data_IF_614266446134
#
_entry.id   IF_614266446134
#
_cell.length_a   1.000
_cell.length_b   1.000
_cell.length_c   1.000
_cell.angle_alpha   90.00
_cell.angle_beta   90.00
_cell.angle_gamma   90.00
#
_symmetry.space_group_name_H-M   'P 1'
#
loop_
_entity.id
_entity.type
_entity.pdbx_description
1 polymer ?
#
# COMPACT_ATOMS: atom_id res chain seq x y z
N UNK A 1 14.77 -3.43 32.64
CA UNK A 1 15.46 -4.47 32.30
C UNK A 1 16.20 -4.81 30.71
N UNK A 2 17.41 -4.33 30.57
CA UNK A 2 18.27 -4.47 29.11
C UNK A 2 18.30 -6.00 28.83
N UNK A 3 17.48 -6.63 28.01
CA UNK A 3 18.61 -7.42 26.98
C UNK A 3 18.61 -7.04 25.37
N UNK A 4 19.77 -6.30 25.63
CA UNK A 4 20.26 -6.33 24.16
C UNK A 4 20.78 -7.82 23.99
N UNK A 5 20.20 -8.54 24.23
CA UNK A 5 21.01 -10.11 23.32
C UNK A 5 20.94 -9.47 21.49
N UNK A 6 21.90 -10.23 21.48
CA UNK A 6 22.59 -9.77 19.65
C UNK A 6 21.99 -10.76 19.11
N UNK A 7 20.49 -10.76 18.64
CA UNK A 7 19.40 -11.23 17.70
C UNK A 7 20.08 -11.70 16.20
N UNK A 8 20.66 -12.78 16.24
CA UNK A 8 21.02 -13.18 14.76
C UNK A 8 19.92 -12.22 13.68
N UNK A 9 20.36 -11.65 12.95
CA UNK A 9 18.95 -11.20 11.92
C UNK A 9 18.37 -12.75 11.43
N UNK A 10 17.07 -11.81 11.72
CA UNK A 10 15.64 -13.13 11.09
C UNK A 10 16.03 -13.23 9.64
N UNK A 11 16.20 -14.41 9.51
CA UNK A 11 16.40 -14.83 8.24
C UNK A 11 15.06 -14.34 7.26
N UNK A 12 16.04 -14.39 6.03
CA UNK A 12 14.96 -14.11 4.64
C UNK A 12 14.13 -14.49 4.30
N UNK A 13 13.71 -15.92 4.57
CA UNK A 13 12.65 -16.72 4.59
C UNK A 13 11.49 -16.52 5.60
N UNK A 14 12.28 -16.14 6.96
CA UNK A 14 11.66 -15.95 8.14
C UNK A 14 10.93 -14.43 7.80
N UNK A 15 11.40 -13.51 7.20
CA UNK A 15 11.01 -12.52 6.82
C UNK A 15 9.44 -12.25 6.02
N UNK A 16 9.88 -13.07 5.01
CA UNK A 16 8.79 -13.49 3.73
C UNK A 16 7.94 -14.37 4.33
N UNK A 17 7.58 -15.24 5.02
CA UNK A 17 6.70 -15.98 5.40
C UNK A 17 6.29 -15.25 6.48
N UNK A 18 6.38 -14.84 7.47
CA UNK A 18 6.07 -13.65 8.60
C UNK A 18 5.27 -12.50 8.20
N UNK A 19 5.83 -11.94 7.20
CA UNK A 19 5.68 -10.77 6.38
C UNK A 19 4.44 -11.43 5.19
N UNK A 20 4.68 -12.60 4.85
CA UNK A 20 3.69 -13.11 3.79
C UNK A 20 2.02 -13.39 4.64
N UNK A 21 2.32 -13.90 5.74
CA UNK A 21 0.94 -14.13 6.78
C UNK A 21 0.66 -12.92 7.28
N UNK A 22 1.35 -11.94 7.79
CA UNK A 22 0.61 -10.84 8.33
C UNK A 22 0.09 -10.15 7.22
N UNK A 23 0.62 -9.62 6.36
CA UNK A 23 -0.41 -9.43 5.21
C UNK A 23 -1.29 -9.78 4.21
N UNK A 24 -1.35 -11.28 4.66
CA UNK A 24 -2.51 -11.86 4.36
C UNK A 24 -3.65 -11.97 5.61
N UNK A 25 -3.50 -11.73 6.79
CA UNK A 25 -4.52 -11.50 7.50
C UNK A 25 -4.95 -9.92 7.36
N UNK A 26 -4.02 -8.89 7.47
CA UNK A 26 -4.39 -7.62 7.24
C UNK A 26 -5.63 -7.23 5.85
N UNK A 27 -4.86 -7.76 4.58
CA UNK A 27 -5.84 -7.49 3.12
C UNK A 27 -7.33 -8.48 3.77
N UNK A 28 -7.15 -9.91 4.25
CA UNK A 28 -8.98 -10.34 4.43
C UNK A 28 -9.39 -9.22 6.01
N UNK A 29 -8.76 -8.50 6.24
CA UNK A 29 -9.60 -7.70 7.60
C UNK A 29 -9.66 -6.21 6.78
N UNK A 30 -8.96 -5.76 5.89
CA UNK A 30 -9.24 -4.31 5.14
C UNK A 30 -10.03 -4.69 3.90
N UNK A 31 -9.69 -5.92 3.16
CA UNK A 31 -10.28 -5.61 1.85
C UNK A 31 -11.98 -5.26 1.54
N UNK A 32 -13.13 -5.41 2.69
CA UNK A 32 -14.30 -4.78 2.64
C UNK A 32 -14.13 -3.29 2.30
N UNK A 33 -13.00 -2.64 3.56
CA UNK A 33 -13.01 -1.33 3.56
C UNK A 33 -12.41 -0.85 2.06
N UNK A 34 -11.44 -1.29 1.52
CA UNK A 34 -10.74 -1.33 0.12
C UNK A 34 -12.02 -1.23 -0.89
N UNK A 35 -13.02 -2.56 -1.37
CA UNK A 35 -14.14 -2.85 -2.32
C UNK A 35 -14.89 -1.37 -1.75
N UNK A 36 -14.84 -0.83 -0.63
CA UNK A 36 -16.01 0.00 -0.71
C UNK A 36 -15.53 1.08 -1.28
N UNK A 37 -14.26 1.61 -0.90
CA UNK A 37 -13.79 2.74 -1.36
C UNK A 37 -13.46 2.76 -2.97
N UNK A 38 -13.27 1.73 -3.75
CA UNK A 38 -13.03 1.50 -4.93
C UNK A 38 -13.93 1.55 -5.72
N UNK A 39 -15.13 1.18 -5.41
CA UNK A 39 -16.77 0.92 -5.95
C UNK A 39 -16.92 2.51 -6.00
N UNK A 40 -16.70 3.19 -4.33
CA UNK A 40 -17.12 4.76 -4.26
C UNK A 40 -16.70 5.51 -5.18
N UNK A 41 -15.40 5.37 -5.71
CA UNK A 41 -14.46 6.30 -6.60
C UNK A 41 -14.85 5.46 -8.07
N UNK A 42 -15.27 4.69 -8.10
CA UNK A 42 -15.59 4.27 -9.17
C UNK A 42 -17.07 4.22 -10.07
N UNK A 43 -18.05 4.69 -8.99
CA UNK A 43 -20.01 4.74 -9.24
C UNK A 43 -19.66 6.12 -9.54
N UNK A 44 -20.95 6.14 -10.69
CA UNK A 44 -21.14 6.74 -11.70
C UNK A 44 -22.46 8.19 -10.82
N UNK A 45 -22.87 7.26 -9.82
CA UNK A 45 -23.55 7.67 -8.94
C UNK A 45 -23.55 9.26 -8.93
N UNK A 46 -22.97 9.89 -8.88
CA UNK A 46 -23.05 11.81 -9.80
C UNK A 46 -23.02 12.12 -10.86
N UNK A 47 -23.18 11.58 -11.73
CA UNK A 47 -23.44 11.78 -13.33
C UNK A 47 -24.80 11.71 -14.07
N UNK A 48 -25.63 11.58 -13.03
CA UNK A 48 -27.09 12.23 -13.04
C UNK A 48 -27.65 13.35 -12.11
N UNK A 49 -28.22 14.78 -12.56
CA UNK A 49 -28.28 15.38 -11.65
C UNK A 49 -29.86 15.36 -10.71
N UNK A 50 -29.57 15.38 -9.56
CA UNK A 50 -30.15 15.48 -8.17
C UNK A 50 -29.43 13.93 -7.96
N UNK A 51 -28.75 13.28 -8.06
CA UNK A 51 -28.18 11.87 -7.28
C UNK A 51 -26.84 12.46 -6.22
N UNK A 52 -27.19 12.56 -4.70
CA UNK A 52 -26.47 12.62 -3.99
C UNK A 52 -25.52 11.74 -3.65
N UNK A 53 -23.89 11.73 -3.86
CA UNK A 53 -22.80 10.70 -3.92
C UNK A 53 -22.96 9.94 -2.83
N UNK A 54 -23.18 8.72 -2.69
CA UNK A 54 -23.66 7.59 -1.52
C UNK A 54 -21.90 7.78 -1.29
N UNK A 55 -22.14 7.61 0.41
CA UNK A 55 -21.16 8.43 1.24
C UNK A 55 -20.71 6.86 1.56
N UNK A 56 -19.39 6.47 1.94
CA UNK A 56 -18.76 5.06 2.67
C UNK A 56 -19.78 4.08 2.82
N UNK A 57 -20.68 4.55 4.08
CA UNK A 57 -21.61 3.06 4.53
C UNK A 57 -22.52 3.46 3.95
N UNK A 58 -23.24 4.29 3.08
CA UNK A 58 -24.46 4.11 1.68
C UNK A 58 -23.82 3.20 1.12
N UNK A 59 -22.63 3.34 0.28
CA UNK A 59 -21.82 2.46 -0.94
C UNK A 59 -21.65 0.78 -0.27
N UNK A 60 -21.57 0.92 1.10
CA UNK A 60 -21.32 -0.36 1.68
C UNK A 60 -22.62 -1.36 1.75
N UNK A 61 -23.49 -0.63 2.54
CA UNK A 61 -24.91 -0.97 2.35
C UNK A 61 -25.49 -1.32 0.82
N UNK A 62 -25.55 -0.46 -0.37
CA UNK A 62 -25.56 -0.58 -1.12
C UNK A 62 -24.71 -2.47 -2.09
N UNK A 63 -23.86 -2.27 -1.56
CA UNK A 63 -22.99 -3.68 -2.20
C UNK A 63 -23.64 -4.70 -1.97
N UNK A 64 -24.10 -4.94 -0.45
CA UNK A 64 -24.22 -6.06 0.35
C UNK A 64 -25.89 -6.43 0.18
N UNK A 65 -26.67 -5.57 -0.31
CA UNK A 65 -28.16 -5.11 -0.60
C UNK A 65 -28.61 -5.73 -2.29
N UNK A 66 -27.27 -5.33 -2.76
CA UNK A 66 -27.84 -5.30 -4.41
C UNK A 66 -26.89 -6.59 -4.91
N UNK A 67 -26.05 -7.02 -4.34
CA UNK A 67 -24.98 -7.82 -4.99
C UNK A 67 -24.72 -9.22 -3.96
N UNK A 68 -24.09 -9.22 -2.97
CA UNK A 68 -24.18 -10.17 -1.82
C UNK A 68 -22.95 -9.59 -0.80
N UNK A 69 -23.14 -9.83 0.90
CA UNK A 69 -22.22 -9.51 1.19
C UNK A 69 -20.69 -10.22 1.17
N UNK A 70 -20.56 -11.40 0.16
CA UNK A 70 -19.22 -12.19 -0.52
C UNK A 70 -18.59 -10.78 -1.23
N UNK A 71 -19.58 -10.31 -2.43
CA UNK A 71 -18.98 -8.92 -2.97
C UNK A 71 -17.90 -7.99 -2.66
N UNK A 72 -18.09 -7.98 -0.84
CA UNK A 72 -17.26 -7.11 -0.28
C UNK A 72 -15.73 -7.49 -0.22
N UNK A 73 -15.74 -8.92 -0.92
CA UNK A 73 -14.31 -9.67 -0.93
C UNK A 73 -13.50 -9.87 -2.30
N UNK A 74 -14.65 -9.17 -3.26
CA UNK A 74 -13.73 -9.11 -4.75
C UNK A 74 -12.52 -8.88 -4.93
N UNK A 75 -11.87 -9.07 -5.39
CA UNK A 75 -10.39 -8.93 -5.91
C UNK A 75 -9.67 -9.36 -4.95
N UNK A 76 -10.16 -10.54 -3.42
CA UNK A 76 -9.20 -10.68 -2.24
C UNK A 76 -7.92 -11.58 -2.98
N UNK A 77 -8.00 -12.24 -3.67
CA UNK A 77 -7.75 -13.69 -4.96
C UNK A 77 -6.39 -13.03 -5.73
N UNK A 78 -6.85 -11.98 -5.90
CA UNK A 78 -5.33 -11.09 -7.00
C UNK A 78 -4.86 -10.59 -5.49
N UNK A 79 -4.96 -9.69 -4.87
CA UNK A 79 -3.94 -8.99 -3.53
C UNK A 79 -3.37 -9.98 -2.84
N UNK A 80 -4.31 -11.36 -2.21
CA UNK A 80 -3.30 -12.50 -1.78
C UNK A 80 -2.39 -13.06 -2.60
N UNK A 81 -2.71 -13.19 -3.78
CA UNK A 81 -1.65 -13.40 -4.96
C UNK A 81 -0.30 -12.93 -4.85
N UNK A 82 -0.46 -11.49 -4.80
CA UNK A 82 0.62 -10.22 -5.00
C UNK A 82 1.12 -10.21 -3.76
N UNK A 83 0.61 -10.44 -2.73
CA UNK A 83 1.57 -10.14 -1.09
C UNK A 83 2.49 -10.81 -0.93
N UNK A 84 2.96 -12.20 -1.50
CA UNK A 84 4.64 -12.49 -1.02
C UNK A 84 5.14 -12.52 -2.31
N UNK A 85 4.83 -12.58 -3.29
CA UNK A 85 6.04 -11.47 -4.32
C UNK A 85 6.50 -10.74 -3.65
N UNK A 86 5.36 -9.36 -3.90
CA UNK A 86 5.82 -8.00 -3.61
C UNK A 86 6.75 -7.77 -2.47
N UNK A 87 6.14 -8.80 -1.13
CA UNK A 87 7.14 -8.77 0.25
C UNK A 87 8.70 -9.61 -0.11
N UNK A 88 8.58 -10.61 -1.02
CA UNK A 88 9.90 -10.86 -1.19
C UNK A 88 10.75 -9.75 -1.99
N UNK A 89 10.06 -9.61 -3.44
CA UNK A 89 10.81 -8.34 -3.92
C UNK A 89 11.85 -6.72 -3.41
N UNK A 90 10.43 -6.71 -2.27
CA UNK A 90 10.83 -5.41 -1.49
C UNK A 90 11.64 -6.11 -0.53
N UNK A 91 11.80 -6.97 0.02
CA UNK A 91 13.32 -7.03 0.93
C UNK A 91 14.47 -7.80 0.24
N UNK A 92 14.21 -8.37 -0.68
CA UNK A 92 15.72 -8.83 -1.73
C UNK A 92 16.51 -7.44 -2.39
N UNK A 93 15.31 -6.64 -2.51
CA UNK A 93 16.08 -5.52 -3.11
C UNK A 93 16.59 -4.24 -2.38
N UNK A 94 15.51 -4.47 -0.55
CA UNK A 94 16.29 -3.60 -0.05
C UNK A 94 17.62 -4.16 0.36
N UNK A 95 17.55 -5.78 1.03
CA UNK A 95 19.13 -5.97 1.32
C UNK A 95 20.29 -5.67 0.30
N UNK A 96 19.95 -5.67 -0.94
CA UNK A 96 20.67 -5.62 -2.23
C UNK A 96 20.97 -4.24 -2.02
N UNK A 97 20.04 -3.02 -2.84
CA UNK A 97 20.44 -1.88 -2.38
C UNK A 97 21.12 -1.19 -0.54
N UNK A 98 21.13 -1.64 0.55
CA UNK A 98 21.55 -1.30 1.20
C UNK A 98 22.73 -1.46 1.28
N UNK A 99 23.34 -2.84 1.17
CA UNK A 99 24.12 -3.62 0.70
C UNK A 99 24.94 -2.97 -0.01
N UNK A 100 24.65 -2.39 -1.28
CA UNK A 100 25.82 -1.32 -2.12
C UNK A 100 25.80 -0.18 -1.71
N UNK A 101 24.87 0.30 -0.73
CA UNK A 101 25.19 1.79 0.17
C UNK A 101 26.10 1.60 1.00
N UNK A 102 25.84 0.46 1.52
CA UNK A 102 26.65 0.38 2.78
C UNK A 102 28.45 1.18 2.95
N UNK A 103 29.09 1.53 3.82
CA UNK A 103 30.50 1.59 3.56
C UNK A 103 31.32 1.21 3.96
N UNK A 104 32.32 0.75 2.68
CA UNK A 104 33.32 -0.38 2.76
C UNK A 104 34.25 -0.38 3.90
N UNK A 105 34.31 0.42 5.06
CA UNK A 105 35.19 0.38 6.21
C UNK A 105 34.28 0.36 7.41
N UNK A 106 33.04 0.39 7.40
CA UNK A 106 32.59 0.38 9.11
C UNK A 106 31.30 -0.75 8.37
N UNK A 107 30.87 -1.11 7.69
CA UNK A 107 30.03 -2.17 6.94
C UNK A 107 27.88 -1.51 7.65
N UNK A 108 28.31 -0.04 8.23
CA UNK A 108 26.91 0.64 8.60
C UNK A 108 26.29 1.44 7.39
N UNK A 109 25.30 1.41 7.36
CA UNK A 109 24.72 2.11 6.10
C UNK A 109 24.09 3.54 7.03
N UNK A 110 24.48 4.66 6.85
CA UNK A 110 23.66 6.15 7.06
C UNK A 110 22.59 5.87 6.71
N UNK A 111 21.71 6.81 7.81
CA UNK A 111 20.15 6.84 7.93
C UNK A 111 19.67 7.19 6.50
N UNK A 112 20.45 8.43 6.03
CA UNK A 112 20.33 8.81 4.72
C UNK A 112 20.26 7.68 3.49
N UNK A 113 21.82 6.99 3.48
CA UNK A 113 21.43 5.38 2.25
C UNK A 113 20.35 4.64 2.67
N UNK A 114 19.84 3.94 4.02
CA UNK A 114 18.91 3.36 4.37
C UNK A 114 17.75 3.95 3.90
N UNK A 115 17.05 5.05 3.99
CA UNK A 115 16.15 5.89 2.78
C UNK A 115 16.07 5.33 1.37
N UNK A 116 17.60 5.47 1.18
CA UNK A 116 17.91 5.88 -0.46
C UNK A 116 17.40 3.89 -1.11
N UNK A 117 18.03 3.44 -0.11
CA UNK A 117 17.72 1.89 -0.31
C UNK A 117 16.47 1.20 -0.23
N UNK A 118 15.59 2.12 0.43
CA UNK A 118 14.00 1.90 1.34
C UNK A 118 13.12 2.34 -0.42
N UNK A 119 13.76 3.78 -0.44
CA UNK A 119 12.88 4.33 -2.25
C UNK A 119 12.75 2.94 -2.95
N UNK A 120 14.45 2.99 -3.34
CA UNK A 120 14.65 1.67 -4.30
C UNK A 120 14.15 0.60 -3.93
N UNK A 121 13.94 0.23 -2.98
CA UNK A 121 13.48 -1.00 -2.92
C UNK A 121 11.41 -1.13 -3.61
N UNK A 122 11.25 -0.17 -2.82
CA UNK A 122 9.69 0.55 -2.74
C UNK A 122 9.49 0.50 -4.42
N UNK A 123 10.21 1.02 -5.04
CA UNK A 123 10.32 1.50 -6.54
C UNK A 123 10.55 -0.13 -7.28
N UNK A 124 11.44 -0.60 -7.15
CA UNK A 124 11.74 -2.29 -7.75
C UNK A 124 10.21 -2.95 -7.08
N UNK A 125 9.22 -2.65 -6.58
CA UNK A 125 8.58 -3.38 -5.68
C UNK A 125 7.14 -2.89 -6.63
N UNK A 126 7.20 -1.67 -6.52
CA UNK A 126 6.50 -1.20 -7.53
C UNK A 126 5.95 -1.24 -8.81
N UNK A 127 7.21 -1.26 -9.91
CA UNK A 127 7.26 -1.51 -11.19
C UNK A 127 6.89 -3.61 -11.44
N UNK A 128 7.84 -4.10 -10.64
CA UNK A 128 7.37 -5.64 -11.10
C UNK A 128 6.31 -5.77 -10.26
N UNK A 129 5.60 -5.78 -9.25
CA UNK A 129 4.34 -6.50 -8.69
C UNK A 129 3.52 -5.34 -8.90
N UNK A 130 3.83 -4.12 -8.33
CA UNK A 130 2.14 -3.56 -7.56
C UNK A 130 1.26 -2.70 -8.76
N UNK A 131 2.36 -2.03 -9.91
CA UNK A 131 1.55 -2.35 -11.23
C UNK A 131 1.30 -2.83 -11.60
N UNK A 132 1.14 -3.96 -12.10
CA UNK A 132 0.77 -5.08 -12.83
C UNK A 132 -0.58 -5.65 -12.14
N UNK A 133 -0.29 -5.86 -10.72
CA UNK A 133 -1.21 -6.09 -9.88
C UNK A 133 -2.71 -5.02 -9.61
N UNK A 134 -2.17 -3.69 -9.25
CA UNK A 134 -3.05 -2.57 -9.58
C UNK A 134 -4.25 -2.65 -10.69
N UNK A 135 -3.16 -2.59 -11.75
CA UNK A 135 -4.54 -2.81 -13.20
C UNK A 135 -5.22 -4.11 -13.17
N UNK A 136 -4.88 -4.99 -12.71
CA UNK A 136 -5.59 -6.35 -13.21
C UNK A 136 -6.86 -5.96 -11.93
N UNK A 137 -6.50 -5.68 -10.84
CA UNK A 137 -7.43 -5.26 -9.79
C UNK A 137 -8.36 -4.37 -10.10
N UNK A 138 -7.99 -3.32 -10.32
CA UNK A 138 -8.58 -2.03 -10.94
C UNK A 138 -9.12 -2.59 -11.80
N UNK A 139 -9.34 -3.65 -12.87
CA UNK A 139 -10.03 -3.91 -14.25
C UNK A 139 -11.18 -5.42 -13.17
N UNK A 140 -10.67 -5.56 -12.31
CA UNK A 140 -11.79 -7.02 -11.54
C UNK A 140 -12.68 -6.64 -11.04
N UNK A 141 -12.77 -4.97 -10.38
CA UNK A 141 -13.15 -4.19 -9.45
C UNK A 141 -14.53 -3.80 -10.30
N UNK A 142 -13.77 -2.94 -11.23
CA UNK A 142 -14.65 -2.12 -12.30
C UNK A 142 -15.76 -2.72 -12.96
N UNK A 143 -15.57 -4.08 -13.57
CA UNK A 143 -16.46 -4.95 -13.85
C UNK A 143 -17.72 -4.91 -13.19
N UNK A 144 -18.88 -4.30 -13.56
CA UNK A 144 -20.14 -4.22 -12.63
C UNK A 144 -20.69 -5.85 -13.01
N UNK A 145 -21.12 -6.75 -12.23
CA UNK A 145 -22.16 -7.99 -13.12
C UNK A 145 -23.55 -7.55 -12.29
N UNK A 146 -24.20 -7.01 -12.95
CA UNK A 146 -26.24 -6.82 -12.46
C UNK A 146 -26.35 -8.56 -11.90
N UNK A 147 -26.90 -9.01 -10.59
CA UNK A 147 -27.51 -9.73 -10.85
C UNK A 147 -28.86 -9.64 -11.61
N UNK A 148 -29.57 -8.74 -12.26
CA UNK A 148 -30.58 -8.43 -12.79
C UNK A 148 -30.24 -9.06 -14.60
N UNK A 149 -29.66 -9.54 -15.24
CA UNK A 149 -29.22 -10.13 -16.48
C UNK A 149 -28.07 -11.46 -16.05
N UNK A 150 -28.78 -12.62 -15.70
CA UNK A 150 -27.78 -13.93 -15.67
C UNK A 150 -27.27 -14.30 -17.05
N UNK A 151 -27.49 -13.89 -17.88
CA UNK A 151 -26.60 -14.04 -19.13
C UNK A 151 -25.11 -13.07 -19.13
N UNK A 152 -25.20 -12.07 -18.81
CA UNK A 152 -23.86 -11.52 -18.82
C UNK A 152 -22.34 -12.34 -18.30
N UNK A 153 -21.99 -12.98 -19.11
CA UNK A 153 -20.83 -13.62 -18.73
C UNK A 153 -19.66 -12.56 -17.94
N UNK A 154 -18.91 -13.01 -16.91
CA UNK A 154 -18.15 -11.76 -16.57
C UNK A 154 -16.67 -11.75 -17.66
N UNK A 155 -16.07 -10.68 -18.03
CA UNK A 155 -15.26 -10.58 -18.95
C UNK A 155 -13.88 -11.26 -18.16
N UNK A 156 -13.76 -11.38 -17.09
CA UNK A 156 -12.87 -11.71 -16.10
C UNK A 156 -12.90 -12.59 -15.40
N UNK A 157 -12.69 -13.94 -15.27
CA UNK A 157 -13.51 -14.90 -14.44
C UNK A 157 -12.51 -15.22 -13.10
N UNK A 158 -10.79 -14.26 -13.13
CA UNK A 158 -10.08 -14.88 -12.19
C UNK A 158 -9.17 -13.84 -12.56
N UNK A 159 -7.68 -13.40 -11.22
CA UNK A 159 -6.92 -12.40 -11.75
C UNK A 159 -6.29 -13.62 -13.21
N UNK A 160 -5.64 -14.48 -13.03
CA UNK A 160 -4.54 -14.67 -14.33
C UNK A 160 -5.30 -14.96 -15.17
N UNK A 161 -6.80 -15.26 -15.29
CA UNK A 161 -7.24 -14.90 -16.74
C UNK A 161 -7.64 -13.26 -17.48
N UNK A 162 -7.51 -12.34 -16.14
CA UNK A 162 -7.76 -11.60 -16.54
C UNK A 162 -5.90 -10.66 -16.89
N UNK A 163 -5.07 -11.23 -16.46
CA UNK A 163 -3.72 -10.81 -17.18
C UNK A 163 -3.67 -11.54 -18.00
N UNK A 164 -3.88 -12.90 -18.50
CA UNK A 164 -3.62 -13.24 -20.18
C UNK A 164 -4.43 -12.68 -20.89
N UNK A 165 -6.04 -12.17 -20.34
CA UNK A 165 -6.72 -11.26 -21.52
C UNK A 165 -6.03 -10.22 -21.77
N UNK A 166 -5.82 -9.38 -20.30
CA UNK A 166 -4.90 -8.17 -21.25
C UNK A 166 -3.64 -8.10 -21.85
N UNK A 167 -2.80 -9.19 -21.51
CA UNK A 167 -1.52 -9.31 -22.41
C UNK A 167 -1.70 -9.52 -24.15
N UNK A 168 -3.21 -10.91 -24.26
CA UNK A 168 -3.45 -11.09 -25.13
C UNK A 168 -3.72 -9.99 -26.14
N UNK A 169 -4.84 -8.92 -26.05
CA UNK A 169 -5.85 -8.50 -26.60
C UNK A 169 -5.17 -7.00 -26.40
N UNK A 170 -3.99 -6.07 -25.23
CA UNK A 170 -3.91 -5.41 -25.23
C UNK A 170 -2.08 -5.34 -25.14
N UNK A 171 -1.20 -6.37 -25.41
CA UNK A 171 -0.37 -5.94 -25.05
C UNK A 171 0.37 -5.50 -23.46
N UNK A 172 1.59 -6.43 -23.55
CA UNK A 172 2.37 -6.18 -21.95
C UNK A 172 2.30 -4.88 -21.28
N UNK A 173 2.55 -4.08 -21.91
CA UNK A 173 3.23 -2.54 -21.82
C UNK A 173 1.83 -2.16 -21.33
N UNK A 174 0.65 -2.55 -21.64
CA UNK A 174 -0.25 -2.21 -20.64
C UNK A 174 -0.58 -2.74 -19.04
N UNK A 175 0.37 -3.30 -18.74
CA UNK A 175 0.42 -3.20 -17.48
C UNK A 175 1.43 -2.77 -16.42
N UNK A 176 2.07 -1.79 -17.21
CA UNK A 176 2.91 -1.03 -16.84
C UNK A 176 2.10 0.51 -17.01
N UNK A 177 0.94 0.65 -17.94
CA UNK A 177 -0.17 1.46 -17.60
C UNK A 177 -0.12 2.38 -16.43
N UNK A 178 0.84 3.66 -16.07
CA UNK A 178 0.86 4.49 -14.78
C UNK A 178 2.04 4.16 -13.94
N UNK A 179 3.26 3.30 -14.19
CA UNK A 179 4.13 3.14 -13.44
C UNK A 179 4.66 4.99 -12.60
N UNK A 180 4.78 5.49 -13.42
CA UNK A 180 5.58 6.46 -12.89
C UNK A 180 4.64 7.31 -11.93
N UNK A 181 3.36 7.17 -12.14
CA UNK A 181 2.57 7.85 -10.78
C UNK A 181 2.28 6.70 -9.46
N UNK A 182 2.46 5.32 -9.63
CA UNK A 182 2.65 4.58 -9.01
C UNK A 182 3.65 5.06 -8.27
N UNK A 183 4.98 4.77 -8.89
CA UNK A 183 6.17 5.11 -7.98
C UNK A 183 6.37 6.70 -6.92
N UNK A 184 5.67 7.35 -7.79
CA UNK A 184 5.70 8.87 -7.14
C UNK A 184 4.76 8.95 -6.13
N UNK A 185 3.67 7.43 -6.24
CA UNK A 185 2.73 8.00 -5.53
C UNK A 185 3.70 7.35 -3.74
N UNK A 186 4.28 6.09 -4.46
CA UNK A 186 4.55 5.44 -3.53
C UNK A 186 6.37 6.35 -2.48
N UNK A 187 6.80 6.76 -3.61
CA UNK A 187 7.74 7.91 -3.39
C UNK A 187 7.86 8.92 -2.24
N UNK A 188 6.60 9.71 -2.36
CA UNK A 188 6.00 11.17 -1.43
C UNK A 188 5.41 10.29 -0.68
N UNK A 189 4.83 8.76 -0.41
CA UNK A 189 3.94 8.17 0.81
C UNK A 189 5.68 8.38 1.45
N UNK A 190 6.84 7.54 1.07
CA UNK A 190 7.74 7.08 1.85
C UNK A 190 8.24 8.46 2.11
N UNK A 191 8.77 9.35 1.48
CA UNK A 191 9.38 10.40 1.82
C UNK A 191 8.77 11.06 2.96
N UNK A 192 7.30 11.60 3.12
CA UNK A 192 6.72 12.22 4.02
C UNK A 192 6.66 11.52 5.26
N UNK A 193 6.76 10.19 5.40
CA UNK A 193 6.35 9.23 6.59
C UNK A 193 8.19 9.21 6.85
N UNK A 194 8.87 8.86 6.48
CA UNK A 194 10.37 9.44 6.75
C UNK A 194 10.57 10.58 7.69
N UNK A 195 10.46 11.64 6.69
CA UNK A 195 10.62 12.94 7.08
C UNK A 195 9.53 12.82 8.24
N UNK A 196 8.49 12.81 8.75
CA UNK A 196 7.62 12.88 10.04
C UNK A 196 8.11 12.08 11.18
N UNK A 197 8.70 10.97 10.84
CA UNK A 197 9.23 9.84 11.90
C UNK A 197 10.52 10.27 12.04
N UNK A 198 10.84 10.96 11.58
CA UNK A 198 12.53 11.26 11.97
C UNK A 198 12.40 12.43 12.87
N UNK A 199 11.41 13.53 12.53
CA UNK A 199 11.22 14.94 13.55
C UNK A 199 10.47 14.35 14.61
N UNK A 200 9.84 14.07 14.69
CA UNK A 200 9.10 13.11 16.06
C UNK A 200 9.88 12.30 16.79
N UNK A 201 10.63 11.23 15.95
CA UNK A 201 12.06 10.72 16.68
C UNK A 201 12.61 11.42 17.54
N UNK A 202 13.33 12.44 17.08
CA UNK A 202 14.28 13.66 16.87
C UNK A 202 13.60 14.44 18.44
N UNK A 203 12.36 14.87 18.27
CA UNK A 203 11.88 15.78 18.97
C UNK A 203 11.47 14.80 20.18
N UNK A 204 11.37 13.41 20.39
CA UNK A 204 11.07 12.53 21.69
C UNK A 204 12.20 12.57 22.51
N UNK A 205 13.47 12.42 21.41
CA UNK A 205 14.93 11.93 22.05
C UNK A 205 15.35 13.28 22.90
N UNK A 206 14.57 14.67 21.96
CA UNK A 206 15.61 15.95 22.98
C UNK A 206 14.25 16.16 24.50
N UNK A 207 13.84 15.96 24.51
CA UNK A 207 12.57 15.77 25.79
C UNK A 207 12.90 14.61 26.59
N UNK A 208 14.05 13.86 26.06
CA UNK A 208 14.45 12.39 26.67
C UNK A 208 15.39 12.05 26.44
N UNK A 209 16.89 12.97 26.99
CA UNK A 209 17.91 12.78 26.68
C UNK A 209 18.77 11.80 27.15
N UNK A 210 18.00 11.49 28.01
CA UNK A 210 18.64 9.97 29.24
C UNK A 210 18.77 8.48 28.07
N UNK A 211 17.73 8.50 27.63
CA UNK A 211 17.63 7.15 26.58
C UNK A 211 18.00 7.25 25.12
N UNK A 212 19.12 6.30 24.99
CA UNK A 212 19.81 6.11 23.72
C UNK A 212 18.86 5.64 22.88
N UNK A 213 17.74 4.93 23.59
CA UNK A 213 16.98 4.56 22.19
C UNK A 213 15.08 4.57 22.69
N UNK A 214 14.59 5.11 21.73
CA UNK A 214 13.28 5.42 22.71
C UNK A 214 12.15 3.77 22.79
N UNK A 215 12.08 3.69 24.02
CA UNK A 215 10.86 2.85 24.04
C UNK A 215 9.87 2.16 22.98
N UNK A 216 9.88 1.38 22.77
CA UNK A 216 9.32 0.52 21.98
C UNK A 216 7.59 0.79 21.48
N UNK A 217 7.09 1.38 22.66
CA UNK A 217 5.38 2.32 22.60
C UNK A 217 5.94 3.28 21.78
N UNK A 218 6.91 4.42 22.50
CA UNK A 218 6.83 5.64 21.51
C UNK A 218 7.14 5.05 19.99
N UNK A 219 8.23 4.19 19.58
CA UNK A 219 8.44 3.80 18.26
C UNK A 219 7.22 3.78 17.39
N UNK A 220 5.73 2.66 17.98
CA UNK A 220 4.80 2.82 17.76
C UNK A 220 4.02 3.68 17.44
N UNK A 221 3.78 4.59 18.78
CA UNK A 221 3.36 5.95 18.28
C UNK A 221 3.44 6.51 17.32
N UNK A 222 5.22 7.25 17.27
CA UNK A 222 5.67 8.20 16.08
C UNK A 222 5.33 6.83 14.84
N UNK A 223 5.50 5.61 14.91
CA UNK A 223 4.97 4.80 13.22
C UNK A 223 4.07 5.40 13.10
N UNK A 224 2.60 5.14 14.16
CA UNK A 224 1.64 5.20 13.59
C UNK A 224 0.85 6.94 12.98
N UNK A 225 1.96 8.02 14.07
CA UNK A 225 1.77 9.49 13.58
C UNK A 225 2.28 9.39 11.88
N UNK A 226 3.74 8.80 12.02
CA UNK A 226 4.30 9.26 10.40
C UNK A 226 3.70 8.63 9.45
N UNK A 227 2.75 7.62 9.68
CA UNK A 227 2.44 6.82 8.98
C UNK A 227 0.83 7.32 8.16
N UNK A 228 0.19 8.13 8.80
CA UNK A 228 -0.69 9.15 8.21
C UNK A 228 -0.58 10.23 7.48
N UNK A 229 1.15 10.92 7.89
CA UNK A 229 1.73 11.82 7.31
C UNK A 229 1.71 11.49 5.16
N UNK A 230 2.17 10.17 5.01
CA UNK A 230 1.87 9.75 3.84
C UNK A 230 0.75 9.65 2.97
N UNK A 231 -0.40 9.28 3.81
CA UNK A 231 -1.67 9.68 2.98
C UNK A 231 -2.15 10.89 3.26
N UNK A 232 -1.82 12.16 3.88
CA UNK A 232 -2.10 13.31 3.87
C UNK A 232 -1.44 13.94 2.69
N UNK A 233 -0.05 13.63 2.25
CA UNK A 233 0.55 14.09 1.38
C UNK A 233 0.16 13.79 0.20
N UNK A 234 -0.36 12.47 0.04
CA UNK A 234 -1.17 12.13 -1.52
C UNK A 234 -2.53 12.91 -1.50
N UNK A 235 -3.25 13.01 -0.46
CA UNK A 235 -4.43 13.16 -0.88
C UNK A 235 -5.17 14.40 -1.57
N UNK A 236 -4.64 15.36 -2.25
CA UNK A 236 -4.58 16.12 -2.85
C UNK A 236 -4.53 15.22 -4.13
N UNK A 237 -2.86 14.80 -4.76
CA UNK A 237 -3.01 14.11 -5.77
C UNK A 237 -4.07 13.41 -6.43
N UNK A 238 -4.57 12.33 -5.22
CA UNK A 238 -5.69 11.72 -5.32
C UNK A 238 -6.94 12.19 -5.70
N UNK A 239 -7.13 12.94 -4.77
CA UNK A 239 -8.32 13.90 -5.33
C UNK A 239 -8.39 14.76 -6.70
N UNK A 240 -7.61 15.25 -7.27
CA UNK A 240 -7.59 15.96 -8.59
C UNK A 240 -7.23 14.77 -9.25
N UNK A 241 -6.59 13.67 -9.11
CA UNK A 241 -6.58 12.42 -10.06
C UNK A 241 -8.14 11.89 -9.85
N UNK A 242 -9.11 11.77 -9.08
CA UNK A 242 -10.48 11.03 -9.22
C UNK A 242 -11.47 11.86 -9.74
N UNK A 243 -10.66 13.44 -9.85
CA UNK A 243 -11.92 14.44 -10.62
C UNK A 243 -11.77 14.44 -12.34
N UNK A 244 -10.20 14.14 -12.74
CA UNK A 244 -9.57 14.22 -13.71
C UNK A 244 -9.54 12.69 -14.19
N UNK A 245 -10.15 11.45 -13.28
CA UNK A 245 -10.97 10.71 -14.14
C UNK A 245 -12.34 10.79 -14.49
N UNK A 246 -13.10 11.84 -13.69
CA UNK A 246 -14.60 11.69 -14.19
C UNK A 246 -14.78 12.85 -14.95
N UNK A 247 -13.48 13.62 -15.21
CA UNK A 247 -14.06 14.76 -16.68
C UNK A 247 -13.72 14.24 -17.76
N UNK A 248 -14.94 14.05 -18.77
CA UNK A 248 -14.69 13.87 -20.36
C UNK A 248 -13.96 14.34 -21.10
N UNK A 249 -12.71 13.51 -21.37
CA UNK A 249 -11.29 13.99 -22.10
C UNK A 249 -11.60 14.95 -23.47
N UNK A 250 -11.76 15.83 -23.28
CA UNK A 250 -11.90 17.12 -24.13
C UNK A 250 -10.54 16.88 -25.65
N UNK A 251 -10.94 16.85 -26.69
CA UNK A 251 -9.80 16.61 -27.47
C UNK A 251 -9.42 17.90 -28.01
N UNK A 252 -7.75 17.85 -27.76
CA UNK A 252 -7.09 18.84 -28.53
C UNK A 252 -6.42 19.58 -26.63
N UNK A 253 -6.81 19.31 -25.60
CA UNK A 253 -6.09 19.70 -24.18
C UNK A 253 -5.12 18.52 -23.97
N UNK A 254 -3.94 19.21 -23.53
CA UNK A 254 -2.95 18.50 -22.76
C UNK A 254 -3.42 18.35 -21.33
N UNK A 255 -2.73 16.97 -20.85
CA UNK A 255 -3.54 16.38 -19.86
C UNK A 255 -2.77 17.31 -18.37
N UNK A 256 -2.05 17.62 -18.56
CA UNK A 256 -1.20 18.34 -17.40
C UNK A 256 -1.96 19.84 -17.51
N UNK A 257 -2.90 20.24 -18.23
CA UNK A 257 -3.53 21.87 -18.45
C UNK A 257 -5.27 21.30 -18.04
N UNK A 258 -5.37 20.19 -17.59
CA UNK A 258 -6.87 19.85 -17.55
C UNK A 258 -6.50 19.42 -15.97
N UNK A 259 -5.20 19.04 -15.45
CA UNK A 259 -4.67 18.73 -13.58
C UNK A 259 -5.29 19.92 -13.35
N UNK A 260 -4.00 21.54 -14.18
CA UNK A 260 -4.37 22.97 -13.50
C UNK A 260 -5.92 23.22 -13.28
N UNK A 261 -6.56 23.03 -14.50
CA UNK A 261 -7.96 23.77 -14.78
C UNK A 261 -8.59 22.86 -13.32
N UNK A 262 -8.96 21.45 -13.09
CA UNK A 262 -9.25 21.05 -12.00
C UNK A 262 -8.89 21.44 -10.84
N UNK A 263 -7.69 21.76 -10.89
CA UNK A 263 -7.34 22.09 -9.11
C UNK A 263 -7.59 23.70 -8.93
N UNK A 264 -7.73 24.70 -10.09
CA UNK A 264 -8.20 25.96 -9.44
C UNK A 264 -9.34 25.83 -9.59
N UNK A 265 -10.15 25.16 -10.23
CA UNK A 265 -11.99 25.13 -10.13
C UNK A 265 -12.06 24.71 -8.44
N UNK A 266 -11.14 23.50 -8.46
CA UNK A 266 -11.27 23.19 -6.59
C UNK A 266 -11.14 24.35 -5.68
N UNK A 267 -10.21 24.76 -5.89
CA UNK A 267 -9.69 25.67 -5.19
C UNK A 267 -10.71 26.92 -5.33
N UNK A 268 -11.35 27.25 -5.87
CA UNK A 268 -12.14 28.50 -6.05
C UNK A 268 -14.04 28.11 -5.64
N UNK A 269 -13.86 26.67 -5.84
CA UNK A 269 -15.29 26.53 -5.67
C UNK A 269 -15.63 25.77 -4.27
N UNK A 270 -14.73 25.19 -3.90
CA UNK A 270 -14.52 24.08 -3.09
C UNK A 270 -13.97 24.44 -1.59
N UNK A 271 -12.51 25.42 -1.96
CA UNK A 271 -11.65 25.58 -1.17
C UNK A 271 -11.09 24.02 -0.65
N UNK A 272 -9.87 24.68 -0.10
CA UNK A 272 -8.58 23.82 0.69
C UNK A 272 -9.25 22.62 0.66
N UNK A 273 -10.45 22.33 1.73
CA UNK A 273 -11.09 21.31 2.18
C UNK A 273 -11.07 19.89 1.60
N UNK A 274 -11.84 20.72 0.17
CA UNK A 274 -12.07 19.94 -1.00
C UNK A 274 -11.05 18.92 -1.27
N UNK A 275 -9.66 18.99 -1.40
CA UNK A 275 -8.23 18.48 -1.66
C UNK A 275 -8.06 17.15 -0.71
N UNK A 276 -8.79 17.21 0.50
CA UNK A 276 -8.76 16.50 1.31
C UNK A 276 -9.79 15.55 1.87
N UNK A 277 -11.18 15.66 1.07
CA UNK A 277 -12.20 14.83 0.91
C UNK A 277 -11.81 13.45 0.85
N UNK A 278 -12.19 11.89 1.21
CA UNK A 278 -11.84 10.62 1.78
C UNK A 278 -10.84 10.33 2.11
N UNK A 279 -10.09 11.31 3.18
CA UNK A 279 -8.93 11.26 3.64
C UNK A 279 -9.38 10.24 5.27
N UNK A 280 -10.19 10.64 5.55
CA UNK A 280 -11.08 9.75 7.04
C UNK A 280 -10.48 8.74 7.09
N UNK A 281 -11.30 7.80 5.55
CA UNK A 281 -11.25 6.40 5.85
C UNK A 281 -9.45 6.34 5.58
N UNK A 282 -8.68 6.97 4.74
CA UNK A 282 -7.67 6.40 5.10
C UNK A 282 -6.94 6.59 5.92
N UNK A 283 -7.20 7.40 7.01
CA UNK A 283 -6.04 7.76 7.83
C UNK A 283 -6.68 6.53 8.84
N UNK A 284 -7.89 6.42 9.04
CA UNK A 284 -8.86 5.04 9.76
C UNK A 284 -8.26 3.79 9.54
N UNK A 285 -7.73 3.23 8.23
CA UNK A 285 -7.46 2.48 8.23
C UNK A 285 -5.80 2.23 8.78
N UNK A 286 -5.22 2.97 8.54
CA UNK A 286 -3.86 2.88 8.86
C UNK A 286 -3.52 2.66 10.21
N UNK A 287 -4.11 3.06 11.22
CA UNK A 287 -4.07 2.36 12.71
C UNK A 287 -4.42 0.90 12.77
N UNK A 288 -5.67 0.29 12.29
CA UNK A 288 -5.78 -0.93 12.45
C UNK A 288 -5.06 -2.19 11.77
N UNK A 289 -4.62 -1.34 10.26
CA UNK A 289 -4.30 -2.33 9.22
C UNK A 289 -2.75 -2.60 9.79
N UNK A 290 -1.89 -1.56 10.67
CA UNK A 290 -0.62 -1.70 10.80
C UNK A 290 -0.85 -2.33 12.37
N UNK A 291 -1.41 -2.00 13.04
CA UNK A 291 -1.86 -2.84 14.44
C UNK A 291 -1.78 -4.82 14.39
N UNK A 292 -2.37 -4.81 13.17
CA UNK A 292 -2.80 -6.56 12.37
C UNK A 292 -1.27 -6.74 12.16
N UNK A 293 -0.51 -5.90 11.05
CA UNK A 293 0.60 -6.41 10.55
C UNK A 293 1.30 -6.72 11.60
N UNK A 294 1.42 -6.22 12.42
CA UNK A 294 2.88 -6.00 13.74
C UNK A 294 2.33 -7.64 14.69
N UNK A 295 1.04 -7.43 15.19
CA UNK A 295 0.58 -8.47 16.11
C UNK A 295 0.79 -9.59 15.22
N UNK A 296 0.61 -9.80 13.90
CA UNK A 296 1.03 -11.03 13.20
C UNK A 296 2.27 -11.49 12.94
N UNK A 297 3.14 -10.62 12.56
CA UNK A 297 3.71 -10.71 12.22
C UNK A 297 4.97 -11.26 13.70
N UNK A 298 4.69 -10.84 14.69
CA UNK A 298 5.55 -10.82 15.56
C UNK A 298 4.80 -11.97 16.53
N UNK A 299 4.12 -12.55 16.11
CA UNK A 299 3.27 -13.89 16.69
C UNK A 299 4.19 -15.39 15.69
N UNK A 300 3.94 -14.99 14.38
CA UNK A 300 4.33 -15.90 13.40
C UNK A 300 5.73 -15.79 13.73
N UNK A 301 6.91 -14.66 13.71
CA UNK A 301 8.24 -14.88 13.79
C UNK A 301 8.67 -15.32 15.39
N UNK A 302 7.95 -15.29 16.00
CA UNK A 302 8.43 -16.00 17.48
C UNK A 302 8.14 -17.29 17.14
N UNK A 303 6.65 -18.06 16.25
CA UNK A 303 6.77 -19.59 16.37
C UNK A 303 7.84 -20.20 15.38
N UNK A 304 8.31 -19.02 14.19
CA UNK A 304 8.99 -19.94 13.43
C UNK A 304 10.55 -19.84 14.43
N UNK A 305 11.19 -19.04 14.95
CA UNK A 305 12.15 -18.82 15.80
C UNK A 305 11.90 -20.07 16.76
N UNK A 306 10.96 -20.59 17.17
CA UNK A 306 10.88 -21.64 18.56
C UNK A 306 10.85 -23.46 17.43
N UNK A 307 10.08 -23.09 16.10
CA UNK A 307 10.61 -24.13 15.31
C UNK A 307 11.75 -24.69 14.24
N UNK A 308 12.65 -23.36 14.13
CA UNK A 308 13.88 -23.64 13.74
C UNK A 308 14.76 -24.07 14.77
N UNK A 309 15.16 -25.28 14.50
CA UNK A 309 15.99 -25.90 15.37
C UNK A 309 17.30 -25.29 15.44
N UNK A 310 18.41 -24.89 16.59
CA UNK A 310 19.77 -24.07 16.12
C UNK A 310 20.41 -25.12 15.72
N UNK A 311 20.47 -25.26 14.27
CA UNK A 311 21.75 -25.62 12.90
C UNK A 311 22.24 -25.06 13.09
N UNK A 312 23.83 -25.14 13.11
CA UNK A 312 25.27 -24.82 12.88
C UNK A 312 25.60 -24.22 14.32
N UNK A 313 25.90 -25.15 14.94
CA UNK A 313 26.97 -25.16 15.93
C UNK A 313 28.01 -26.12 16.18
N UNK A 314 27.87 -26.29 15.36
CA UNK A 314 28.91 -27.71 15.37
C UNK A 314 29.74 -27.88 13.69
N UNK A 315 30.85 -27.54 12.86
CA UNK A 315 31.67 -27.57 12.94
C UNK A 315 32.74 -26.55 12.57
N UNK A 316 33.12 -25.90 13.81
CA UNK A 316 34.26 -24.47 13.76
C UNK A 316 35.55 -25.50 15.05
N UNK A 317 35.59 -26.88 15.46
CA UNK A 317 36.36 -27.13 16.28
C UNK A 317 36.53 -28.54 15.96
N UNK A 318 36.99 -28.86 14.75
CA UNK A 318 37.88 -30.00 14.36
C UNK A 318 37.99 -29.84 12.74
N UNK A 319 39.62 -30.36 13.10
CA UNK A 319 40.43 -30.28 12.11
C UNK A 319 41.10 -28.26 11.81
#
# INVERSE_FOLDING_TARGET
MSRSGNKKPVGFATHITAGGIAGACEALTCQPLDTIKVRMQLSKSGRAPGTKPRGFFATGAHIVRRETPLALYKGLGAVLSGIVPKMAIRFASFEAYKGWLADEETGKTSLGNIFIAGLGAGTTEAVAVVTPMEVVKIRLQAQQHSLADPLETPRYRNAAHAVYKIVKEEGVMTLYRGVSLTALRQATNQGANFTVYQELKKAFQRYQPDLPDLPSWQHMFIGLISGAAGPMSNAPIDTIKTRLQKSTAIPGQSAFRRIVIIAEDMWRTEGVRSFYKGITPRILRVAPGQAIVFAVYERISKIIERVQPKEYEENKYTE
#
